data_IF_148021500779
#
_entry.id   IF_148021500779
#
_cell.length_a   1.000
_cell.length_b   1.000
_cell.length_c   1.000
_cell.angle_alpha   90.00
_cell.angle_beta   90.00
_cell.angle_gamma   90.00
#
_symmetry.space_group_name_H-M   'P 1'
#
loop_
_entity.id
_entity.type
_entity.pdbx_description
1 polymer ?
#
# COMPACT_ATOMS: atom_id res chain seq x y z
N UNK A 1 -10.73 22.67 -10.14
CA UNK A 1 -11.04 21.76 -9.26
C UNK A 1 -9.53 21.49 -9.36
N UNK A 2 -8.32 21.44 -7.95
CA UNK A 2 -7.14 20.34 -8.53
C UNK A 2 -7.39 19.50 -8.16
N UNK A 3 -7.45 17.86 -9.31
CA UNK A 3 -7.19 17.00 -8.87
C UNK A 3 -6.34 16.56 -7.81
N UNK A 4 -6.80 16.14 -6.48
CA UNK A 4 -5.16 16.07 -5.57
C UNK A 4 -4.22 14.39 -6.02
N UNK A 5 -3.90 14.79 -7.01
CA UNK A 5 -2.56 13.68 -7.96
C UNK A 5 -1.66 14.08 -6.63
N UNK A 6 -1.63 14.06 -5.08
CA UNK A 6 -0.96 13.76 -4.26
C UNK A 6 -0.98 12.05 -3.79
N UNK A 7 0.63 11.57 -3.91
CA UNK A 7 0.14 10.25 -3.62
C UNK A 7 0.08 9.79 -2.24
N UNK A 8 -1.03 9.05 -1.52
CA UNK A 8 -1.44 8.57 -0.53
C UNK A 8 -0.78 7.46 0.08
N UNK A 9 -0.32 7.32 1.28
CA UNK A 9 0.23 5.92 1.75
C UNK A 9 -0.91 4.98 1.78
N UNK A 10 -1.21 4.00 1.49
CA UNK A 10 -1.92 2.71 1.67
C UNK A 10 -1.99 1.73 2.19
N UNK A 11 -0.44 1.47 2.08
CA UNK A 11 0.28 0.22 3.43
C UNK A 11 1.62 0.49 4.08
N UNK A 12 1.89 0.65 5.33
CA UNK A 12 2.68 0.88 6.20
C UNK A 12 2.97 -0.04 6.94
N UNK A 13 4.21 -0.86 6.32
CA UNK A 13 4.64 -2.19 7.21
C UNK A 13 6.65 -1.80 7.51
N UNK A 14 7.01 -2.84 8.70
CA UNK A 14 8.20 -2.92 8.57
C UNK A 14 8.78 -4.28 8.20
N UNK A 15 7.44 -5.24 7.99
CA UNK A 15 7.55 -6.56 7.45
C UNK A 15 8.27 -6.69 6.03
N UNK A 16 9.10 -6.70 5.45
CA UNK A 16 9.15 -7.08 4.11
C UNK A 16 8.71 -8.15 3.34
N UNK A 17 8.31 -9.38 3.89
CA UNK A 17 7.10 -10.52 3.70
C UNK A 17 5.87 -9.56 3.48
N UNK A 18 5.24 -8.91 3.85
CA UNK A 18 4.20 -8.31 3.86
C UNK A 18 4.48 -7.09 2.79
N UNK A 19 5.17 -6.35 2.51
CA UNK A 19 5.65 -5.62 1.83
C UNK A 19 5.95 -6.13 0.06
N UNK A 20 6.57 -7.00 -0.03
CA UNK A 20 6.33 -8.30 -1.30
C UNK A 20 5.20 -8.60 -1.91
N UNK A 21 3.82 -9.26 -0.64
CA UNK A 21 2.69 -9.08 -1.53
C UNK A 21 2.09 -8.50 -1.67
N UNK A 22 2.09 -7.33 -0.71
CA UNK A 22 1.46 -6.11 -1.35
C UNK A 22 1.76 -5.54 -2.41
N UNK A 23 3.22 -5.74 -2.92
CA UNK A 23 3.77 -4.76 -4.38
C UNK A 23 2.78 -5.99 -5.03
N UNK A 24 2.76 -7.35 -5.30
CA UNK A 24 2.63 -8.45 -6.10
C UNK A 24 1.14 -8.09 -6.33
N UNK A 25 0.39 -8.12 -5.21
CA UNK A 25 -1.45 -7.57 -5.14
C UNK A 25 -1.40 -6.39 -6.62
N UNK A 26 -0.93 -5.00 -5.86
CA UNK A 26 -1.51 -4.61 -6.67
C UNK A 26 -0.81 -4.46 -8.33
N UNK A 27 0.41 -5.22 -8.70
CA UNK A 27 1.09 -5.36 -9.95
C UNK A 27 0.45 -6.18 -10.69
N UNK A 28 -0.52 -7.19 -10.04
CA UNK A 28 -1.66 -8.16 -10.83
C UNK A 28 -2.91 -7.03 -11.07
N UNK A 29 -3.39 -6.51 -10.00
CA UNK A 29 -4.20 -5.50 -10.43
C UNK A 29 -3.92 -4.07 -11.01
N UNK A 30 -3.19 -4.05 -12.04
CA UNK A 30 -2.25 -3.30 -12.59
C UNK A 30 -2.12 -2.04 -12.13
N UNK A 31 -2.62 -1.50 -10.60
CA UNK A 31 -2.46 -0.47 -9.81
C UNK A 31 -0.42 0.19 -9.83
N UNK A 32 -0.61 1.28 -10.34
CA UNK A 32 0.61 2.11 -10.13
C UNK A 32 0.36 2.56 -9.09
N UNK A 33 2.10 2.47 -8.08
CA UNK A 33 2.38 3.22 -7.02
C UNK A 33 4.25 3.22 -6.95
N UNK A 34 3.63 3.74 -5.85
CA UNK A 34 5.54 4.28 -5.14
C UNK A 34 6.11 3.65 -4.22
N UNK A 35 7.44 3.16 -3.78
CA UNK A 35 7.70 3.45 -2.38
C UNK A 35 8.85 3.95 -1.60
N UNK A 36 8.18 4.67 -0.73
CA UNK A 36 8.69 5.11 0.44
C UNK A 36 9.64 4.44 1.59
N UNK A 37 10.67 4.82 1.90
CA UNK A 37 11.53 4.00 2.55
C UNK A 37 12.51 4.99 3.98
N UNK A 38 11.14 5.61 4.92
CA UNK A 38 11.58 6.54 5.93
C UNK A 38 11.28 5.38 6.89
N UNK A 39 11.90 4.59 7.60
CA UNK A 39 11.90 3.52 9.01
C UNK A 39 11.02 2.85 9.31
N UNK A 40 10.19 2.93 8.06
CA UNK A 40 8.96 1.93 7.97
C UNK A 40 8.95 2.04 5.84
N UNK A 41 8.54 1.33 5.36
CA UNK A 41 8.29 0.78 4.33
C UNK A 41 6.91 1.18 3.65
N UNK A 42 6.32 2.51 3.55
CA UNK A 42 5.24 3.00 2.57
C UNK A 42 5.03 2.50 1.02
N UNK A 43 3.75 2.12 0.86
CA UNK A 43 3.42 2.07 -0.54
C UNK A 43 2.37 2.97 -0.14
N UNK A 44 2.77 4.17 -1.64
CA UNK A 44 1.95 5.27 -1.66
C UNK A 44 1.57 4.82 -3.56
N UNK A 45 0.18 5.19 -3.51
CA UNK A 45 -0.47 4.95 -4.59
C UNK A 45 -1.17 6.61 -4.73
N UNK A 46 -1.18 7.10 -6.36
CA UNK A 46 -2.05 8.45 -6.91
C UNK A 46 -2.88 8.06 -7.47
N UNK A 47 -3.84 8.86 -7.62
CA UNK A 47 -5.39 8.68 -8.01
C UNK A 47 -6.91 7.98 -7.33
N UNK A 48 -7.43 9.23 -6.97
CA UNK A 48 -8.89 8.45 -6.13
C UNK A 48 -9.34 7.09 -6.24
N UNK A 49 -9.46 6.94 -7.00
CA UNK A 49 -9.87 5.35 -7.70
C UNK A 49 -8.98 4.35 -7.40
N UNK A 50 -7.59 4.45 -7.89
CA UNK A 50 -6.43 3.48 -7.89
C UNK A 50 -6.64 3.90 -6.02
N UNK A 51 -6.19 3.96 -5.48
CA UNK A 51 -6.05 4.89 -3.65
C UNK A 51 -7.37 3.84 -2.95
N UNK A 52 -8.04 4.08 -3.88
CA UNK A 52 -9.40 2.90 -3.12
C UNK A 52 -9.79 1.46 -3.67
N UNK A 53 -8.96 1.35 -4.47
CA UNK A 53 -8.90 -0.11 -4.69
C UNK A 53 -7.83 -1.00 -4.47
N UNK A 54 -6.60 0.16 -4.32
CA UNK A 54 -5.67 -0.41 -3.20
C UNK A 54 -5.77 -0.41 -2.24
N UNK A 55 -6.40 -0.07 -1.61
CA UNK A 55 -6.85 0.03 -0.03
C UNK A 55 -7.50 -1.17 -0.26
N UNK A 56 -8.74 -1.15 -0.73
CA UNK A 56 -9.77 -2.81 -0.97
C UNK A 56 -8.69 -4.09 -0.89
N UNK A 57 -7.64 -4.14 -1.99
CA UNK A 57 -7.32 -4.98 -2.30
C UNK A 57 -6.10 -5.73 -0.74
N UNK A 58 -5.62 -4.58 -0.11
CA UNK A 58 -4.73 -4.74 0.67
C UNK A 58 -4.67 -4.57 2.51
N UNK A 59 -6.41 -4.75 2.54
CA UNK A 59 -7.03 -4.17 3.69
C UNK A 59 -6.92 -5.62 4.80
N UNK A 60 -6.56 -6.78 3.97
CA UNK A 60 -6.34 -8.15 4.83
C UNK A 60 -4.90 -8.20 5.32
N UNK A 61 -4.25 -7.49 4.75
CA UNK A 61 -2.84 -7.60 4.84
C UNK A 61 -2.53 -6.45 6.14
N UNK A 62 -3.22 -5.21 6.33
CA UNK A 62 -3.23 -4.63 7.24
C UNK A 62 -3.18 -5.68 8.71
N UNK A 63 -4.29 -6.37 8.29
CA UNK A 63 -5.02 -7.45 9.97
C UNK A 63 -3.86 -8.28 10.14
N UNK A 64 -2.98 -9.01 8.85
CA UNK A 64 -1.73 -9.76 9.29
C UNK A 64 -0.23 -9.23 9.60
N UNK A 65 -0.46 -7.76 9.19
CA UNK A 65 1.00 -6.71 9.94
C UNK A 65 0.42 -7.22 11.76
N UNK A 66 -0.96 -6.59 12.33
CA UNK A 66 -0.88 -6.63 13.54
C UNK A 66 -0.58 -8.02 14.52
N UNK A 67 -0.54 -9.29 13.57
CA UNK A 67 -0.41 -10.80 14.56
C UNK A 67 1.12 -10.52 14.82
N UNK A 68 2.38 -10.12 14.56
CA UNK A 68 3.66 -10.29 14.92
C UNK A 68 4.08 -9.81 16.02
N UNK A 69 2.88 -9.57 16.44
CA UNK A 69 3.28 -8.84 18.38
C UNK A 69 3.07 -9.57 18.88
N UNK A 70 3.83 -11.32 19.34
CA UNK A 70 3.52 -12.16 20.86
C UNK A 70 4.65 -12.72 21.37
#
# INVERSE_FOLDING_TARGET
>A
MAKNNQPKTVLASRNTSIISVAESLLKDAGILYSISKNGVTEIQVTGDENIFNARKILIDLEELDFHDNK
#
